data_IF_040952348114
#
_entry.id   IF_040952348114
#
_cell.length_a   1.000
_cell.length_b   1.000
_cell.length_c   1.000
_cell.angle_alpha   90.00
_cell.angle_beta   90.00
_cell.angle_gamma   90.00
#
_symmetry.space_group_name_H-M   'P 1'
#
loop_
_entity.id
_entity.type
_entity.pdbx_description
1 polymer ?
#
# COMPACT_ATOMS: atom_id res chain seq x y z
N UNK A 1 1.01 52.75 2.20
CA UNK A 1 0.46 51.24 3.23
C UNK A 1 1.79 50.38 3.61
N UNK A 2 1.50 49.96 5.66
CA UNK A 2 2.30 49.22 5.94
C UNK A 2 3.04 47.97 5.39
N UNK A 3 4.49 47.74 5.88
CA UNK A 3 4.82 46.52 4.97
C UNK A 3 3.69 44.80 5.40
N UNK A 4 3.46 45.12 6.68
CA UNK A 4 2.23 44.00 7.36
C UNK A 4 1.16 43.72 6.22
N UNK A 5 0.76 44.91 5.49
CA UNK A 5 -0.31 44.90 4.54
C UNK A 5 -0.16 44.17 3.01
N UNK A 6 1.07 44.70 2.80
CA UNK A 6 1.48 43.66 1.82
C UNK A 6 1.63 42.33 1.86
N UNK A 7 2.49 41.81 3.04
CA UNK A 7 2.57 40.25 3.76
C UNK A 7 1.16 39.33 3.52
N UNK A 8 0.20 40.15 4.32
CA UNK A 8 -1.19 39.91 4.02
C UNK A 8 -1.46 39.59 3.07
N UNK A 9 -1.49 40.43 2.44
CA UNK A 9 -2.05 40.44 0.58
C UNK A 9 -1.53 39.18 0.01
N UNK A 10 -0.14 39.19 -0.15
CA UNK A 10 0.67 38.25 -0.41
C UNK A 10 0.19 37.08 -0.11
N UNK A 11 -0.08 36.35 1.05
CA UNK A 11 -0.26 35.16 1.81
C UNK A 11 -1.71 35.24 1.36
N UNK A 12 -2.62 36.03 1.05
CA UNK A 12 -3.94 35.99 0.93
C UNK A 12 -4.15 35.45 -0.57
N UNK A 13 -3.19 35.75 -1.87
CA UNK A 13 -2.79 35.77 -3.24
C UNK A 13 -2.51 34.40 -2.98
N UNK A 14 -1.52 33.91 -2.74
CA UNK A 14 -0.37 32.28 -2.67
C UNK A 14 -1.68 31.34 -2.12
N UNK A 15 -2.23 31.43 -0.70
CA UNK A 15 -4.10 30.94 -0.71
C UNK A 15 -4.48 30.78 -1.71
N UNK A 16 -5.17 31.51 -2.58
CA UNK A 16 -5.93 31.59 -3.40
C UNK A 16 -5.53 30.97 -4.73
N UNK A 17 -4.69 31.11 -4.57
CA UNK A 17 -3.53 30.57 -5.97
C UNK A 17 -3.06 29.16 -5.70
N UNK A 18 -2.82 28.38 -3.93
CA UNK A 18 -3.14 27.10 -3.96
C UNK A 18 -4.79 26.42 -4.00
N UNK A 19 -5.25 27.27 -3.66
CA UNK A 19 -6.82 26.47 -4.06
C UNK A 19 -7.17 26.86 -5.01
N UNK A 20 -7.14 27.37 -6.43
CA UNK A 20 -6.98 27.10 -7.56
C UNK A 20 -6.44 26.06 -8.26
N UNK A 21 -5.38 26.00 -7.81
CA UNK A 21 -4.41 24.74 -8.46
C UNK A 21 -3.87 23.85 -7.99
N UNK A 22 -3.77 23.71 -6.61
CA UNK A 22 -3.55 22.81 -6.17
C UNK A 22 -4.89 21.72 -5.56
N UNK A 23 -6.24 22.45 -5.45
CA UNK A 23 -7.21 21.74 -4.81
C UNK A 23 -7.99 20.98 -5.43
N UNK A 24 -9.46 22.62 -6.52
CA UNK A 24 -9.86 22.65 -7.05
C UNK A 24 -10.04 21.56 -8.11
N UNK A 25 -8.71 21.72 -8.87
CA UNK A 25 -8.76 20.39 -10.39
C UNK A 25 -8.48 19.01 -9.96
N UNK A 26 -8.67 18.72 -8.80
CA UNK A 26 -8.29 17.49 -8.00
C UNK A 26 -10.31 17.29 -7.23
N UNK A 27 -10.90 17.91 -7.34
CA UNK A 27 -12.36 17.77 -6.96
C UNK A 27 -13.28 17.24 -8.04
N UNK A 28 -13.10 16.71 -9.11
CA UNK A 28 -13.71 16.35 -10.03
C UNK A 28 -13.19 14.93 -10.40
N UNK A 29 -14.25 14.10 -10.12
CA UNK A 29 -14.04 12.29 -10.52
C UNK A 29 -13.92 12.23 -11.60
N UNK A 30 -12.75 11.75 -12.63
CA UNK A 30 -12.62 11.40 -13.96
C UNK A 30 -13.47 9.77 -14.16
N UNK A 31 -14.31 9.90 -15.21
CA UNK A 31 -14.82 8.58 -15.68
C UNK A 31 -13.30 7.62 -16.50
N UNK A 32 -13.52 6.75 -16.32
CA UNK A 32 -12.28 5.75 -17.54
C UNK A 32 -12.81 5.68 -18.60
N UNK A 33 -11.89 6.27 -19.60
CA UNK A 33 -12.26 5.93 -21.65
C UNK A 33 -12.97 4.94 -21.47
N UNK A 34 -13.76 5.10 -23.07
CA UNK A 34 -14.40 4.45 -23.80
C UNK A 34 -13.32 2.97 -24.01
N UNK A 35 -12.06 3.87 -24.63
CA UNK A 35 -11.13 2.68 -25.24
C UNK A 35 -10.48 1.96 -24.05
N UNK A 36 -10.09 2.50 -22.40
CA UNK A 36 -9.71 1.24 -21.92
C UNK A 36 -10.85 0.65 -21.12
N UNK A 37 -11.88 0.99 -20.84
CA UNK A 37 -13.38 0.24 -20.74
C UNK A 37 -13.31 -1.07 -21.28
N UNK A 38 -13.35 -0.75 -22.85
CA UNK A 38 -13.76 -1.75 -24.18
C UNK A 38 -12.14 -2.41 -23.26
N UNK A 39 -11.20 -2.53 -23.39
CA UNK A 39 -9.91 -3.18 -23.52
C UNK A 39 -9.85 -3.94 -21.92
N UNK A 40 -11.03 -3.86 -20.66
CA UNK A 40 -10.46 -4.64 -19.71
C UNK A 40 -11.78 -5.85 -19.95
N UNK A 41 -11.30 -6.93 -20.12
CA UNK A 41 -11.58 -8.42 -20.39
C UNK A 41 -11.17 -8.89 -19.39
N UNK A 42 -12.36 -9.76 -18.47
CA UNK A 42 -12.49 -10.29 -16.69
C UNK A 42 -12.04 -11.91 -16.87
N UNK A 43 -12.09 -12.34 -18.14
CA UNK A 43 -11.33 -13.41 -18.78
C UNK A 43 -10.08 -13.96 -18.70
N UNK A 44 -9.33 -12.59 -18.37
CA UNK A 44 -7.67 -12.62 -19.13
C UNK A 44 -7.39 -12.76 -17.69
N UNK A 45 -8.11 -12.51 -16.30
CA UNK A 45 -7.68 -12.45 -15.31
C UNK A 45 -7.82 -14.12 -14.61
N UNK A 46 -7.90 -14.72 -15.62
CA UNK A 46 -8.33 -16.62 -15.32
C UNK A 46 -7.94 -17.07 -16.00
N UNK A 47 -7.53 -18.95 -16.10
CA UNK A 47 -6.59 -19.89 -16.52
C UNK A 47 -7.09 -21.27 -16.32
N UNK A 48 -7.30 -22.07 -16.95
CA UNK A 48 -7.12 -23.30 -16.40
C UNK A 48 -6.17 -24.20 -16.41
N UNK A 49 -4.95 -23.96 -16.81
CA UNK A 49 -3.68 -24.14 -17.02
C UNK A 49 -2.87 -23.20 -15.83
N UNK A 50 -1.85 -23.72 -14.88
CA UNK A 50 -0.92 -23.45 -14.05
C UNK A 50 0.25 -22.35 -14.68
N UNK A 51 0.43 -21.22 -14.31
CA UNK A 51 1.81 -20.54 -14.78
C UNK A 51 2.67 -20.87 -14.24
N UNK A 52 3.93 -19.78 -14.48
CA UNK A 52 5.08 -20.00 -14.04
C UNK A 52 5.65 -19.55 -12.67
N UNK A 53 4.60 -18.83 -12.69
CA UNK A 53 4.50 -17.94 -11.16
C UNK A 53 3.80 -18.84 -10.46
N UNK A 54 4.58 -18.68 -9.08
CA UNK A 54 3.58 -19.29 -7.32
C UNK A 54 3.73 -18.10 -6.34
N UNK A 55 3.05 -18.78 -5.61
CA UNK A 55 2.27 -17.49 -4.30
C UNK A 55 2.48 -18.16 -3.30
N UNK A 56 3.00 -16.93 -1.88
CA UNK A 56 2.69 -17.58 -0.68
C UNK A 56 2.24 -16.13 -0.31
N UNK A 57 1.82 -16.18 0.49
CA UNK A 57 1.09 -15.56 2.02
C UNK A 57 2.65 -14.99 2.97
N UNK A 58 2.36 -13.63 3.41
CA UNK A 58 3.45 -13.09 4.20
C UNK A 58 2.27 -12.03 5.04
N UNK A 59 1.86 -12.62 5.53
CA UNK A 59 0.84 -12.31 6.92
C UNK A 59 1.32 -11.34 8.13
N UNK A 60 2.19 -12.17 8.90
CA UNK A 60 2.44 -11.87 10.19
C UNK A 60 3.61 -10.61 10.27
N UNK A 61 3.91 -9.82 11.01
CA UNK A 61 4.47 -8.85 11.00
C UNK A 61 6.01 -9.16 10.99
N UNK A 62 6.71 -10.10 11.93
CA UNK A 62 8.01 -10.28 12.13
C UNK A 62 8.30 -11.19 10.92
N UNK A 63 7.15 -12.47 10.29
CA UNK A 63 8.10 -13.36 8.62
C UNK A 63 7.68 -11.89 7.63
N UNK A 64 7.12 -11.03 8.14
CA UNK A 64 7.19 -9.94 7.07
C UNK A 64 8.55 -8.92 6.79
N UNK A 65 9.18 -8.70 7.73
CA UNK A 65 10.29 -8.01 8.32
C UNK A 65 11.71 -9.57 7.63
N UNK A 66 11.43 -10.31 8.14
CA UNK A 66 12.35 -11.93 7.76
C UNK A 66 12.65 -11.85 6.84
N UNK A 67 11.12 -12.20 5.84
CA UNK A 67 11.17 -12.45 4.69
C UNK A 67 11.88 -10.54 3.51
N UNK A 68 11.61 -10.07 4.10
CA UNK A 68 12.21 -8.59 3.54
C UNK A 68 14.23 -9.20 3.35
N UNK A 69 14.47 -9.11 4.57
CA UNK A 69 15.49 -9.29 4.89
C UNK A 69 16.38 -10.65 4.28
N UNK A 70 15.42 -11.52 4.14
CA UNK A 70 16.20 -12.70 3.70
C UNK A 70 16.25 -12.68 1.64
N UNK A 71 15.10 -12.28 1.45
CA UNK A 71 15.18 -11.76 0.22
C UNK A 71 16.05 -11.00 -0.25
N UNK A 72 16.75 -10.12 0.22
CA UNK A 72 17.54 -9.16 -0.06
C UNK A 72 19.30 -9.52 -0.35
N UNK A 73 18.78 -10.85 0.49
CA UNK A 73 20.51 -11.33 1.44
C UNK A 73 21.00 -12.50 -0.04
N UNK A 74 19.61 -12.73 -0.51
CA UNK A 74 19.80 -13.95 -1.67
C UNK A 74 20.23 -13.34 -2.97
N UNK A 75 20.22 -12.17 -3.02
CA UNK A 75 20.06 -11.24 -4.59
C UNK A 75 21.80 -11.03 -4.72
N UNK A 76 21.42 -11.58 -5.96
CA UNK A 76 22.92 -11.82 -6.93
C UNK A 76 23.43 -10.95 -8.25
N UNK A 77 22.04 -10.09 -8.65
CA UNK A 77 22.27 -9.32 -9.74
C UNK A 77 21.80 -8.10 -9.98
N UNK A 78 19.88 -7.32 -8.91
CA UNK A 78 19.81 -6.67 -9.02
C UNK A 78 18.67 -6.77 -8.20
N UNK A 79 18.20 -5.53 -7.41
CA UNK A 79 17.18 -5.19 -6.55
C UNK A 79 16.40 -3.97 -6.83
N UNK A 80 15.33 -4.17 -6.70
CA UNK A 80 14.54 -3.35 -7.31
C UNK A 80 13.49 -2.60 -6.13
N UNK A 81 13.57 -1.40 -5.56
CA UNK A 81 12.87 -1.21 -4.58
C UNK A 81 11.86 0.07 -4.78
N UNK A 82 10.19 -0.39 -4.43
CA UNK A 82 9.63 0.97 -4.68
C UNK A 82 8.76 1.21 -3.04
N UNK A 83 8.67 2.25 -2.85
CA UNK A 83 7.87 1.93 -1.03
C UNK A 83 7.32 4.03 -1.24
N UNK A 84 5.91 3.84 -0.33
CA UNK A 84 5.74 4.87 -0.33
C UNK A 84 5.88 5.65 1.05
N UNK A 85 6.10 4.86 2.40
CA UNK A 85 6.54 5.56 3.51
C UNK A 85 7.83 4.61 4.18
N UNK A 86 8.78 5.45 4.45
CA UNK A 86 9.45 4.53 5.52
C UNK A 86 9.74 5.71 6.55
N UNK A 87 9.31 4.86 7.84
CA UNK A 87 9.10 5.49 8.90
C UNK A 87 10.64 5.12 9.45
N UNK A 88 10.91 6.14 10.51
CA UNK A 88 12.17 6.21 10.63
C UNK A 88 12.46 4.94 12.29
N UNK A 89 13.29 3.89 12.41
CA UNK A 89 13.35 2.94 13.69
C UNK A 89 14.28 1.79 13.44
N UNK A 90 14.22 0.48 14.20
CA UNK A 90 15.29 -0.41 13.72
C UNK A 90 15.42 -1.27 12.90
N UNK A 91 13.89 -1.39 12.62
CA UNK A 91 13.47 -1.87 11.26
C UNK A 91 13.75 -0.93 9.56
N UNK A 92 13.76 0.07 9.78
CA UNK A 92 14.27 1.15 8.45
C UNK A 92 16.15 0.97 8.67
N UNK A 93 16.57 1.54 9.51
CA UNK A 93 18.39 0.92 9.87
C UNK A 93 18.69 -0.44 9.36
N UNK A 94 17.45 -1.60 9.79
CA UNK A 94 17.98 -2.80 9.26
C UNK A 94 17.97 -3.05 7.75
N UNK A 95 17.03 -2.83 7.13
CA UNK A 95 16.65 -2.96 6.13
C UNK A 95 17.61 -2.22 5.00
N UNK A 96 17.65 -0.55 5.35
CA UNK A 96 18.76 0.22 4.63
C UNK A 96 20.06 -0.09 4.95
N UNK A 97 20.46 -0.93 6.22
CA UNK A 97 21.78 -2.11 5.95
C UNK A 97 21.67 -3.33 5.19
N UNK A 98 20.99 -4.09 4.82
CA UNK A 98 20.61 -4.96 4.01
C UNK A 98 20.76 -4.41 2.37
N UNK A 99 20.33 -3.50 2.13
CA UNK A 99 20.41 -2.78 0.73
C UNK A 99 21.69 -2.43 0.68
N UNK A 100 22.64 -1.69 1.72
CA UNK A 100 24.02 -1.28 1.93
C UNK A 100 24.67 -2.90 1.47
N UNK A 101 24.86 -4.01 2.47
CA UNK A 101 25.32 -5.25 2.17
C UNK A 101 24.80 -5.80 1.04
N UNK A 102 24.12 -6.03 0.26
CA UNK A 102 23.42 -6.02 -1.16
C UNK A 102 24.22 -5.62 -2.32
N UNK A 103 24.40 -4.28 -2.02
CA UNK A 103 25.27 -3.31 -3.00
C UNK A 103 26.72 -3.74 -2.67
N UNK A 104 27.45 -3.70 -1.67
CA UNK A 104 28.59 -4.03 -1.31
C UNK A 104 29.07 -5.62 -2.02
N UNK A 105 27.99 -6.34 -1.86
CA UNK A 105 28.57 -7.87 -2.55
C UNK A 105 28.21 -7.36 -4.14
N UNK A 106 27.98 -6.44 -4.81
CA UNK A 106 28.40 -5.62 -6.18
C UNK A 106 26.83 -6.13 -6.71
N UNK A 107 25.40 -5.87 -6.33
CA UNK A 107 24.22 -6.06 -6.36
C UNK A 107 24.14 -4.75 -6.95
N UNK A 108 23.12 -4.58 -8.15
CA UNK A 108 22.56 -3.21 -8.75
C UNK A 108 21.27 -2.69 -7.86
N UNK A 109 21.89 -1.66 -7.16
CA UNK A 109 20.25 -1.48 -6.38
C UNK A 109 19.80 -0.23 -6.96
N UNK A 110 18.50 -0.48 -7.23
CA UNK A 110 17.37 0.95 -7.30
C UNK A 110 16.29 1.11 -6.37
N UNK A 111 16.49 2.15 -5.77
CA UNK A 111 15.56 2.19 -4.33
C UNK A 111 14.74 3.74 -5.23
N UNK A 112 13.66 3.59 -5.10
CA UNK A 112 12.28 5.16 -5.92
C UNK A 112 11.47 4.91 -4.15
N UNK A 113 11.42 6.52 -3.93
CA UNK A 113 10.93 6.65 -2.66
C UNK A 113 9.48 7.84 -2.79
N UNK A 114 8.40 7.84 -2.27
CA UNK A 114 7.86 8.63 -2.63
C UNK A 114 8.20 10.16 -1.71
N UNK A 115 8.56 11.52 -2.55
CA UNK A 115 9.50 12.53 -2.42
C UNK A 115 8.53 13.26 -1.16
N UNK A 116 7.23 13.06 -0.58
CA UNK A 116 7.37 13.72 0.63
C UNK A 116 6.88 12.96 1.52
N UNK A 117 6.74 11.44 1.44
CA UNK A 117 6.24 10.43 2.33
C UNK A 117 7.72 9.82 2.92
N UNK A 118 8.41 9.29 1.35
CA UNK A 118 9.67 8.04 1.79
C UNK A 118 10.68 8.21 2.71
N UNK A 119 10.44 9.36 3.36
CA UNK A 119 11.43 9.19 4.99
C UNK A 119 12.75 9.76 4.73
N UNK A 120 13.04 9.85 3.69
CA UNK A 120 14.35 10.15 3.67
C UNK A 120 14.73 11.62 2.94
N UNK A 121 14.05 12.36 3.67
CA UNK A 121 13.86 13.96 3.19
C UNK A 121 14.14 14.82 4.35
N UNK A 122 14.28 15.87 4.52
CA UNK A 122 14.39 16.74 5.55
C UNK A 122 15.26 16.94 6.70
N UNK A 123 15.09 16.49 7.39
CA UNK A 123 15.96 16.08 8.76
C UNK A 123 16.33 14.62 8.52
N UNK A 124 15.94 13.51 7.71
CA UNK A 124 16.81 12.59 7.65
C UNK A 124 17.39 12.55 6.04
N UNK A 125 17.80 13.61 5.33
CA UNK A 125 18.42 13.84 4.10
C UNK A 125 19.95 13.19 4.69
N UNK A 126 20.22 12.93 5.48
CA UNK A 126 21.67 12.32 6.23
C UNK A 126 21.38 10.59 5.86
N UNK A 127 20.30 10.24 5.78
CA UNK A 127 20.05 8.73 4.95
C UNK A 127 20.37 8.59 3.62
N UNK A 128 19.52 9.51 3.16
CA UNK A 128 19.63 9.53 1.39
C UNK A 128 20.94 9.46 0.74
N UNK A 129 21.68 10.52 1.55
CA UNK A 129 23.10 10.76 1.34
C UNK A 129 23.59 9.65 1.52
N UNK A 130 23.45 8.83 2.68
CA UNK A 130 24.76 7.74 3.36
C UNK A 130 24.42 6.46 2.12
N UNK A 131 23.14 6.12 1.56
CA UNK A 131 22.57 5.28 0.91
C UNK A 131 22.70 5.37 -0.70
N UNK A 132 22.48 6.98 -1.13
CA UNK A 132 22.43 7.50 -2.36
C UNK A 132 24.21 7.14 -2.96
N UNK A 133 25.02 7.74 -2.20
CA UNK A 133 26.34 8.00 -2.49
C UNK A 133 27.09 6.58 -2.60
N UNK A 134 26.26 4.98 -2.23
CA UNK A 134 26.99 4.14 -3.04
C UNK A 134 27.31 4.12 -4.04
N UNK A 135 28.44 3.44 -4.85
CA UNK A 135 28.30 3.18 -6.19
C UNK A 135 27.35 2.19 -7.19
N UNK A 136 26.83 1.51 -6.57
CA UNK A 136 25.84 0.03 -6.87
C UNK A 136 24.30 0.67 -6.19
N UNK A 137 24.28 1.64 -6.13
CA UNK A 137 22.57 2.51 -5.65
C UNK A 137 22.60 3.72 -6.19
N UNK A 138 21.03 3.37 -6.85
CA UNK A 138 20.88 4.61 -7.18
C UNK A 138 19.53 5.03 -6.69
N UNK A 139 19.60 6.18 -6.22
CA UNK A 139 18.14 6.54 -5.42
C UNK A 139 17.48 7.44 -5.86
N UNK A 140 16.14 7.04 -6.36
CA UNK A 140 15.39 8.46 -6.90
C UNK A 140 13.95 8.86 -5.82
N UNK A 141 13.35 9.93 -5.70
CA UNK A 141 12.63 10.81 -5.34
C UNK A 141 11.42 11.28 -6.24
N UNK A 142 9.99 10.29 -6.05
CA UNK A 142 8.93 10.81 -6.75
C UNK A 142 8.07 11.45 -6.78
N UNK A 143 7.88 12.74 -7.10
CA UNK A 143 7.32 14.19 -6.96
C UNK A 143 7.49 14.89 -5.66
N UNK A 144 8.44 14.76 -5.44
CA UNK A 144 8.94 15.94 -4.01
C UNK A 144 7.90 17.19 -4.59
N UNK A 145 7.57 17.57 -3.30
CA UNK A 145 6.68 18.65 -2.87
C UNK A 145 7.24 19.59 -3.38
N UNK A 146 6.80 20.81 -4.61
CA UNK A 146 7.14 22.00 -4.89
C UNK A 146 6.19 23.78 -4.38
N UNK A 147 6.78 23.86 -3.51
CA UNK A 147 5.86 24.85 -2.77
C UNK A 147 5.45 26.34 -4.01
N UNK A 148 5.81 26.32 -5.20
CA UNK A 148 4.99 27.22 -6.47
C UNK A 148 4.43 26.32 -7.46
N UNK A 149 4.71 25.31 -7.42
CA UNK A 149 3.38 24.30 -8.18
C UNK A 149 2.48 23.22 -7.23
N UNK A 150 1.69 24.14 -6.58
CA UNK A 150 0.86 23.09 -5.65
C UNK A 150 0.07 21.81 -6.11
N UNK A 151 -0.03 22.05 -7.16
CA UNK A 151 -0.90 21.09 -8.25
C UNK A 151 0.05 19.80 -8.13
N UNK A 152 1.04 20.00 -7.66
CA UNK A 152 2.38 18.22 -7.81
C UNK A 152 2.02 17.86 -6.63
N UNK A 153 0.79 18.46 -5.32
CA UNK A 153 1.32 18.22 -3.77
C UNK A 153 0.49 16.64 -3.72
N UNK A 154 -1.22 16.46 -4.69
CA UNK A 154 -1.20 15.35 -4.43
C UNK A 154 -1.48 14.15 -4.99
N UNK A 155 -0.55 13.79 -5.69
CA UNK A 155 -0.33 12.67 -6.79
C UNK A 155 0.96 12.02 -5.79
N UNK A 156 0.88 11.08 -5.64
CA UNK A 156 1.60 10.33 -4.24
C UNK A 156 2.39 8.86 -5.07
N UNK A 157 3.10 8.26 -4.47
CA UNK A 157 3.73 6.76 -5.01
C UNK A 157 3.42 6.06 -3.83
N UNK A 158 2.33 5.25 -4.18
CA UNK A 158 1.45 4.58 -3.33
C UNK A 158 2.15 3.05 -2.91
N UNK A 159 2.90 2.95 -3.90
CA UNK A 159 3.72 1.55 -4.40
C UNK A 159 4.36 0.73 -2.88
N UNK A 160 4.74 -0.87 -3.11
CA UNK A 160 5.30 -1.14 -1.70
C UNK A 160 5.63 -2.27 -1.90
N UNK A 161 7.03 -2.58 -3.08
CA UNK A 161 7.46 -3.77 -3.16
C UNK A 161 9.03 -4.00 -3.58
N UNK A 162 9.32 -5.35 -3.60
CA UNK A 162 10.78 -5.42 -3.80
C UNK A 162 10.87 -6.44 -4.89
N UNK A 163 11.58 -6.34 -5.91
CA UNK A 163 11.56 -7.06 -6.83
C UNK A 163 13.28 -7.47 -6.79
N UNK A 164 13.80 -8.91 -6.51
CA UNK A 164 14.53 -10.08 -6.62
C UNK A 164 15.24 -10.34 -8.08
N UNK A 165 16.45 -10.06 -8.59
CA UNK A 165 16.70 -10.78 -9.94
C UNK A 165 15.41 -10.91 -10.90
N UNK A 166 15.35 -11.86 -11.28
CA UNK A 166 14.47 -11.79 -12.30
C UNK A 166 13.35 -13.27 -11.76
N UNK A 167 13.49 -13.71 -10.18
CA UNK A 167 13.30 -14.11 -9.48
C UNK A 167 11.80 -14.13 -8.46
N UNK A 168 12.48 -13.11 -7.74
CA UNK A 168 11.12 -12.98 -6.64
C UNK A 168 10.59 -11.56 -6.98
N UNK A 169 9.22 -11.45 -5.86
CA UNK A 169 8.64 -10.31 -6.07
C UNK A 169 7.98 -10.47 -4.73
N UNK A 170 8.10 -9.23 -3.85
CA UNK A 170 7.23 -9.05 -2.84
C UNK A 170 6.77 -8.19 -2.76
N UNK A 171 5.49 -8.14 -1.97
CA UNK A 171 4.46 -6.86 -3.20
C UNK A 171 3.09 -6.67 -2.06
N UNK A 172 2.85 -5.62 -1.95
CA UNK A 172 1.21 -5.89 -0.98
C UNK A 172 1.32 -4.45 -0.38
N UNK A 173 0.60 -4.06 1.13
CA UNK A 173 0.42 -2.76 1.32
C UNK A 173 1.33 -2.46 2.42
N UNK A 174 2.05 -3.07 2.89
CA UNK A 174 2.70 -2.66 4.07
C UNK A 174 4.10 -1.84 4.09
N UNK A 175 4.05 -0.60 4.39
CA UNK A 175 5.69 0.02 4.33
C UNK A 175 6.32 -0.33 5.19
N UNK A 176 7.88 0.50 5.41
CA UNK A 176 9.04 0.17 6.21
C UNK A 176 8.51 0.76 7.72
N UNK A 177 8.77 0.29 8.97
CA UNK A 177 8.56 0.92 10.07
C UNK A 177 8.53 -0.20 11.45
N UNK A 178 9.00 0.11 12.45
CA UNK A 178 8.82 -0.64 13.41
C UNK A 178 7.53 -1.16 14.04
N UNK A 179 6.43 -0.27 13.61
CA UNK A 179 5.32 -0.37 13.58
C UNK A 179 4.08 -1.83 12.78
N UNK A 180 5.19 -1.80 11.86
CA UNK A 180 4.43 -2.96 10.30
C UNK A 180 4.96 -4.05 10.87
N UNK A 181 6.43 -4.47 11.09
CA UNK A 181 7.31 -5.43 11.80
C UNK A 181 7.02 -6.00 13.13
N UNK A 182 6.49 -4.98 13.98
CA UNK A 182 6.70 -5.80 15.53
C UNK A 182 7.89 -5.86 15.89
N UNK A 183 8.75 -4.87 15.83
CA UNK A 183 10.13 -4.81 15.99
C UNK A 183 10.50 -4.68 17.22
N UNK A 184 11.71 -5.71 17.89
CA UNK A 184 11.91 -5.91 19.16
C UNK A 184 12.06 -4.31 19.87
N UNK A 185 11.42 -4.04 21.11
CA UNK A 185 11.35 -2.99 21.67
C UNK A 185 10.26 -1.91 21.27
N UNK A 186 9.35 -2.24 20.45
CA UNK A 186 7.97 -1.71 19.45
C UNK A 186 6.97 -1.79 20.55
N UNK A 187 6.43 -0.68 21.24
CA UNK A 187 5.52 -0.97 22.24
C UNK A 187 4.30 -0.51 22.15
N UNK A 188 3.78 0.37 20.77
CA UNK A 188 3.54 1.13 20.37
C UNK A 188 1.91 0.28 19.51
N UNK A 189 0.93 0.67 19.78
CA UNK A 189 -0.05 -0.34 18.59
C UNK A 189 0.48 -0.50 17.10
N UNK A 190 0.21 -1.77 16.88
CA UNK A 190 1.06 -2.16 15.57
C UNK A 190 0.10 -1.85 13.99
N UNK A 191 0.11 -1.54 12.93
CA UNK A 191 -0.57 -1.58 11.82
C UNK A 191 -0.76 -3.06 11.34
N UNK A 192 -1.45 -4.11 11.07
CA UNK A 192 -1.49 -5.36 10.35
C UNK A 192 -1.54 -5.15 8.86
N UNK A 193 -0.97 -5.35 8.30
CA UNK A 193 -1.08 -5.45 7.02
C UNK A 193 -0.52 -6.40 5.79
N UNK A 194 -0.37 -6.71 5.01
CA UNK A 194 -0.23 -8.16 3.83
C UNK A 194 1.27 -7.90 3.06
N UNK A 195 1.24 -8.68 2.88
CA UNK A 195 2.37 -8.70 1.65
C UNK A 195 2.11 -10.23 0.88
N UNK A 196 2.00 -10.35 -0.57
CA UNK A 196 2.59 -11.93 -1.19
C UNK A 196 3.97 -11.57 -1.65
N UNK A 197 4.36 -12.83 -1.81
CA UNK A 197 5.59 -13.41 -2.08
C UNK A 197 5.23 -13.81 -3.33
N UNK A 198 5.73 -13.95 -4.54
CA UNK A 198 5.78 -14.39 -5.71
C UNK A 198 7.33 -14.86 -5.97
N UNK A 199 6.93 -16.27 -6.52
CA UNK A 199 8.24 -16.83 -7.25
C UNK A 199 7.78 -17.40 -8.56
N UNK A 200 8.74 -17.06 -9.37
CA UNK A 200 9.14 -17.41 -10.76
C UNK A 200 10.17 -18.79 -10.49
N UNK A 201 9.00 -19.94 -11.32
CA UNK A 201 9.73 -21.09 -11.32
C UNK A 201 10.61 -20.78 -12.72
N UNK A 202 10.78 -20.33 -13.37
CA UNK A 202 11.40 -20.41 -14.97
C UNK A 202 12.05 -18.87 -14.81
N UNK A 203 13.82 -19.56 -14.90
CA UNK A 203 14.50 -17.89 -14.70
C UNK A 203 14.67 -17.02 -16.11
N UNK A 204 14.11 -16.04 -16.50
CA UNK A 204 14.43 -15.28 -17.92
C UNK A 204 12.77 -15.65 -18.29
N UNK A 205 12.10 -16.22 -17.61
CA UNK A 205 10.53 -16.34 -18.86
C UNK A 205 9.63 -15.06 -19.07
N UNK A 206 9.56 -14.72 -19.93
CA UNK A 206 8.57 -13.22 -20.52
C UNK A 206 7.33 -13.75 -19.87
N UNK A 207 6.98 -14.54 -19.35
CA UNK A 207 5.39 -14.82 -19.00
C UNK A 207 5.06 -14.38 -17.86
N UNK A 208 6.14 -14.58 -16.82
CA UNK A 208 6.13 -14.17 -15.33
C UNK A 208 5.62 -12.61 -15.13
N UNK A 209 4.78 -12.38 -13.98
CA UNK A 209 4.04 -10.92 -13.64
C UNK A 209 4.97 -10.19 -13.12
N UNK A 210 6.38 -10.72 -12.94
CA UNK A 210 7.32 -9.76 -12.63
C UNK A 210 8.20 -8.92 -13.27
N UNK A 211 7.72 -9.38 -14.68
CA UNK A 211 8.07 -8.44 -15.83
C UNK A 211 7.64 -7.36 -15.89
N UNK A 212 5.95 -7.60 -15.34
CA UNK A 212 4.84 -6.55 -15.63
C UNK A 212 5.20 -5.22 -14.74
N UNK A 213 5.85 -5.92 -13.16
CA UNK A 213 6.14 -5.25 -12.04
C UNK A 213 6.99 -4.45 -12.66
N UNK A 214 8.48 -4.96 -13.22
CA UNK A 214 9.46 -4.43 -13.48
C UNK A 214 9.17 -3.31 -14.36
N UNK A 215 8.79 -3.82 -15.73
CA UNK A 215 8.51 -2.46 -16.63
C UNK A 215 7.55 -1.32 -16.17
N UNK A 216 6.59 -1.56 -15.32
CA UNK A 216 6.08 -0.64 -14.21
C UNK A 216 7.05 0.14 -13.43
N UNK A 217 8.27 -0.14 -12.69
CA UNK A 217 9.26 0.78 -12.45
C UNK A 217 10.18 0.83 -13.39
N UNK A 218 10.31 0.83 -14.19
CA UNK A 218 10.97 0.99 -15.42
C UNK A 218 10.47 2.45 -15.81
N UNK A 219 9.08 2.46 -16.04
CA UNK A 219 7.92 3.55 -16.31
C UNK A 219 8.17 4.56 -15.34
N UNK A 220 8.12 4.56 -14.34
CA UNK A 220 8.07 5.50 -13.06
C UNK A 220 9.89 5.88 -12.94
N UNK A 221 10.20 5.14 -13.21
CA UNK A 221 12.03 5.05 -12.79
C UNK A 221 12.59 6.54 -13.75
N UNK A 222 12.11 6.13 -15.09
CA UNK A 222 12.55 7.17 -16.54
C UNK A 222 11.37 8.34 -16.84
N UNK A 223 10.23 8.47 -15.53
CA UNK A 223 9.65 9.43 -15.77
C UNK A 223 9.99 10.94 -15.39
N UNK A 224 9.57 12.19 -16.08
CA UNK A 224 9.96 13.43 -15.60
C UNK A 224 9.66 13.65 -14.31
N UNK A 225 8.64 12.78 -13.46
CA UNK A 225 8.14 13.16 -11.96
C UNK A 225 8.86 12.67 -11.11
N UNK A 226 10.06 12.15 -11.51
CA UNK A 226 11.09 11.77 -10.59
C UNK A 226 12.91 12.95 -10.49
N UNK A 227 13.29 12.93 -9.20
CA UNK A 227 14.76 12.82 -8.80
C UNK A 227 15.47 12.93 -8.19
N UNK A 228 16.91 12.88 -8.62
CA UNK A 228 18.21 12.53 -7.93
C UNK A 228 18.16 13.11 -6.41
N UNK A 229 17.83 12.65 -5.49
CA UNK A 229 18.74 13.32 -3.93
C UNK A 229 19.88 13.32 -3.82
N UNK A 230 20.51 14.39 -3.08
CA UNK A 230 21.86 14.90 -2.77
C UNK A 230 22.72 13.44 -3.07
N UNK A 231 23.78 13.07 -3.86
CA UNK A 231 24.27 12.39 -4.43
C UNK A 231 26.29 12.22 -3.29
N UNK A 232 26.31 13.74 -2.83
CA UNK A 232 27.81 13.82 -2.51
C UNK A 232 28.11 13.41 -1.39
N UNK A 233 28.66 12.61 -0.92
CA UNK A 233 29.49 12.02 0.24
C UNK A 233 29.46 13.56 1.27
N UNK A 234 29.31 13.54 2.25
CA UNK A 234 29.65 14.15 3.46
C UNK A 234 29.99 13.61 4.60
N UNK A 235 31.13 14.03 5.54
CA UNK A 235 30.94 13.41 6.96
C UNK A 235 30.01 12.30 7.59
N UNK A 236 29.21 13.36 7.60
CA UNK A 236 27.91 12.91 8.42
C UNK A 236 27.24 11.43 7.36
N UNK A 237 27.38 11.33 6.66
CA UNK A 237 26.82 10.42 5.47
C UNK A 237 27.77 9.15 5.41
N UNK A 238 28.90 9.15 5.64
CA UNK A 238 30.26 8.02 5.65
C UNK A 238 29.74 7.65 7.05
N UNK A 239 29.54 8.44 8.52
CA UNK A 239 29.05 8.60 9.23
C UNK A 239 28.19 7.33 9.95
N UNK A 240 26.85 7.99 8.91
CA UNK A 240 25.71 7.03 8.79
C UNK A 240 25.64 5.66 8.31
N UNK A 241 26.36 5.65 6.61
CA UNK A 241 26.48 4.54 6.41
C UNK A 241 27.30 3.31 7.05
N UNK A 242 28.76 3.75 7.82
CA UNK A 242 29.10 3.21 8.76
C UNK A 242 28.25 2.23 9.54
N UNK A 243 27.14 3.52 10.71
CA UNK A 243 26.32 2.89 11.36
C UNK A 243 25.19 1.97 11.29
N UNK A 244 24.72 1.98 9.88
CA UNK A 244 24.14 0.95 9.35
C UNK A 244 24.88 -0.25 8.81
N UNK A 245 25.70 -0.15 8.30
CA UNK A 245 26.60 -1.74 8.19
C UNK A 245 26.62 -2.40 9.31
N UNK A 246 26.60 -1.57 10.48
CA UNK A 246 27.26 -2.53 11.79
C UNK A 246 26.57 -2.85 12.81
N UNK A 247 25.36 -1.83 12.87
CA UNK A 247 23.54 -2.56 13.25
C UNK A 247 23.32 -4.08 12.03
N UNK A 248 23.28 -3.48 11.09
CA UNK A 248 22.76 -5.12 10.30
C UNK A 248 24.20 -6.12 10.07
N UNK A 249 25.30 -6.17 10.35
CA UNK A 249 26.08 -6.75 10.58
C UNK A 249 26.15 -7.48 12.09
N UNK A 250 25.68 -6.49 12.54
CA UNK A 250 25.30 -7.04 14.47
C UNK A 250 23.81 -8.20 14.39
N UNK A 251 23.28 -7.31 13.63
CA UNK A 251 21.77 -8.02 13.32
C UNK A 251 21.81 -9.51 12.86
N UNK A 252 22.89 -10.21 11.78
CA UNK A 252 22.90 -10.92 10.91
C UNK A 252 23.86 -12.02 12.15
N UNK A 253 24.58 -11.24 12.82
CA UNK A 253 25.11 -12.39 14.08
C UNK A 253 24.50 -12.57 14.99
N UNK A 254 23.30 -12.48 15.41
CA UNK A 254 22.21 -12.14 16.37
C UNK A 254 21.40 -13.28 15.71
N UNK A 255 21.18 -13.46 14.01
CA UNK A 255 20.05 -14.21 13.54
C UNK A 255 20.80 -15.02 12.75
N UNK A 256 21.52 -16.06 12.59
CA UNK A 256 22.40 -16.96 11.43
C UNK A 256 21.13 -17.77 11.05
N UNK A 257 19.92 -18.41 11.44
CA UNK A 257 19.41 -18.93 10.51
C UNK A 257 18.31 -18.18 9.77
N UNK A 258 18.42 -16.76 9.58
CA UNK A 258 17.35 -15.71 8.81
C UNK A 258 18.58 -15.91 7.45
N UNK A 259 19.71 -16.27 7.64
CA UNK A 259 20.49 -15.89 6.37
C UNK A 259 20.90 -17.47 6.02
N UNK A 260 20.65 -18.55 6.59
CA UNK A 260 20.79 -20.19 6.17
C UNK A 260 20.08 -20.47 4.74
N UNK A 261 20.68 -20.27 3.31
CA UNK A 261 19.59 -20.59 2.51
C UNK A 261 19.85 -21.92 1.92
N UNK A 262 20.15 -22.90 2.82
CA UNK A 262 20.84 -24.13 2.22
C UNK A 262 19.34 -24.94 1.90
N UNK A 263 17.76 -24.30 2.61
CA UNK A 263 16.69 -24.82 2.54
C UNK A 263 15.81 -24.03 1.91
N UNK A 264 16.41 -23.34 0.98
CA UNK A 264 15.12 -22.05 0.18
C UNK A 264 14.72 -22.57 -0.88
N UNK A 265 14.00 -23.83 -0.65
CA UNK A 265 13.08 -24.50 -1.60
C UNK A 265 11.62 -23.85 -1.84
N UNK A 266 10.99 -22.66 -2.11
CA UNK A 266 10.29 -21.94 -2.72
C UNK A 266 9.16 -22.79 -2.91
N UNK A 267 9.69 -24.02 -3.82
CA UNK A 267 8.50 -24.92 -4.35
C UNK A 267 7.67 -25.70 -3.41
N UNK A 268 8.28 -25.84 -2.09
CA UNK A 268 7.78 -26.27 -0.95
C UNK A 268 6.18 -25.39 -0.24
N UNK A 269 7.01 -24.58 -0.15
CA UNK A 269 5.81 -23.47 0.74
C UNK A 269 4.60 -22.33 0.18
N UNK A 270 5.18 -22.56 -1.52
CA UNK A 270 4.20 -21.37 -1.96
C UNK A 270 3.29 -22.14 -2.70
N UNK A 271 2.20 -21.81 -3.27
CA UNK A 271 1.01 -22.45 -3.70
C UNK A 271 1.05 -22.30 -5.53
N UNK A 272 0.70 -23.19 -6.17
CA UNK A 272 0.46 -22.51 -7.54
C UNK A 272 -0.27 -21.73 -7.99
N UNK A 273 -0.35 -20.91 -8.89
CA UNK A 273 -1.29 -20.08 -9.35
C UNK A 273 -1.64 -20.23 -10.98
N UNK A 274 -2.84 -20.52 -11.26
CA UNK A 274 -2.94 -20.86 -12.84
C UNK A 274 -2.79 -19.45 -13.62
N UNK A 275 -3.12 -17.96 -12.97
CA UNK A 275 -2.33 -16.83 -13.45
C UNK A 275 -2.07 -15.82 -12.33
N UNK A 276 -1.20 -14.61 -12.46
CA UNK A 276 -0.97 -14.11 -11.63
C UNK A 276 -0.97 -12.58 -12.34
N UNK A 277 -2.28 -11.51 -12.52
CA UNK A 277 -2.10 -10.30 -13.61
C UNK A 277 -2.03 -9.02 -12.64
N UNK A 278 -1.19 -8.29 -13.32
CA UNK A 278 -0.65 -7.13 -12.15
C UNK A 278 -1.74 -5.97 -12.94
N UNK A 279 -2.56 -5.46 -12.37
CA UNK A 279 -2.76 -3.96 -12.93
C UNK A 279 -2.31 -2.72 -12.04
N UNK A 280 -2.24 -1.86 -12.28
CA UNK A 280 -2.15 -0.37 -11.67
C UNK A 280 -3.24 0.93 -12.40
N UNK A 281 -2.73 1.90 -11.27
CA UNK A 281 -3.63 3.02 -11.98
C UNK A 281 -2.25 3.91 -13.03
N UNK A 282 -2.45 5.14 -13.37
CA UNK A 282 -1.58 5.92 -14.29
C UNK A 282 -0.21 6.56 -13.84
N UNK A 283 0.91 6.71 -14.13
CA UNK A 283 2.15 6.74 -13.09
C UNK A 283 2.24 8.79 -13.27
N UNK A 284 1.28 9.48 -14.31
CA UNK A 284 1.65 10.79 -14.08
C UNK A 284 1.05 11.17 -12.94
N UNK A 285 1.63 12.67 -12.56
CA UNK A 285 1.06 13.49 -11.60
C UNK A 285 -0.33 14.15 -11.91
N UNK A 286 -1.47 14.72 -11.39
CA UNK A 286 -2.69 15.06 -11.31
C UNK A 286 -4.10 13.70 -11.41
N UNK A 287 -4.82 14.42 -11.71
CA UNK A 287 -6.15 13.84 -11.77
C UNK A 287 -5.98 12.57 -12.84
N UNK A 288 -5.76 11.29 -11.98
CA UNK A 288 -5.81 9.76 -12.79
C UNK A 288 -7.46 9.71 -13.21
N UNK A 289 -7.87 8.82 -14.56
CA UNK A 289 -9.02 7.72 -14.71
C UNK A 289 -8.73 6.94 -13.38
N UNK A 290 -9.43 6.37 -12.63
CA UNK A 290 -9.75 5.01 -11.83
C UNK A 290 -9.66 3.68 -12.41
N UNK A 291 -8.62 3.65 -12.83
CA UNK A 291 -7.72 2.29 -13.62
C UNK A 291 -8.21 0.91 -12.73
N UNK A 292 -6.99 1.31 -12.24
CA UNK A 292 -7.51 0.35 -10.93
C UNK A 292 -8.90 -0.23 -9.59
N UNK A 293 -9.56 1.03 -9.79
CA UNK A 293 -10.70 0.58 -9.27
C UNK A 293 -11.67 -0.05 -10.21
N UNK A 294 -11.67 0.21 -11.48
CA UNK A 294 -12.55 -0.03 -12.93
C UNK A 294 -12.19 -1.66 -12.66
N UNK A 295 -10.85 -1.99 -13.13
CA UNK A 295 -10.77 -3.15 -13.09
C UNK A 295 -11.21 -4.44 -12.26
N UNK A 296 -11.04 -3.90 -10.77
CA UNK A 296 -11.35 -4.42 -9.67
C UNK A 296 -12.86 -4.25 -9.44
N UNK A 297 -13.63 -3.21 -9.53
CA UNK A 297 -14.80 -3.03 -9.83
C UNK A 297 -15.33 -3.97 -10.53
N UNK A 298 -15.06 -4.22 -12.07
CA UNK A 298 -15.22 -5.86 -13.04
C UNK A 298 -15.10 -6.86 -12.26
N UNK A 299 -14.18 -7.21 -11.82
CA UNK A 299 -13.83 -8.64 -11.29
C UNK A 299 -14.72 -8.80 -10.05
N UNK A 300 -14.97 -7.78 -9.37
CA UNK A 300 -16.01 -8.41 -8.02
C UNK A 300 -17.76 -8.23 -8.17
N UNK A 301 -17.71 -7.81 -9.32
CA UNK A 301 -18.89 -7.79 -10.15
C UNK A 301 -19.61 -9.04 -10.81
N UNK A 302 -18.37 -9.73 -11.58
CA UNK A 302 -18.28 -11.09 -11.99
C UNK A 302 -18.30 -12.51 -10.99
N UNK A 303 -18.25 -11.53 -9.40
CA UNK A 303 -18.27 -13.32 -8.37
C UNK A 303 -19.62 -13.39 -8.73
N UNK A 304 -19.68 -15.14 -7.91
CA UNK A 304 -21.16 -16.26 -8.66
C UNK A 304 -21.00 -15.93 -7.11
N UNK A 305 -20.62 -16.34 -5.96
CA UNK A 305 -20.83 -16.83 -4.95
C UNK A 305 -20.87 -15.75 -3.82
N UNK A 306 -19.85 -15.37 -3.63
CA UNK A 306 -19.26 -14.17 -2.73
C UNK A 306 -17.84 -13.40 -2.72
N UNK A 307 -18.03 -12.25 -2.14
CA UNK A 307 -16.85 -11.46 -2.08
C UNK A 307 -16.87 -10.68 -0.88
N UNK A 308 -15.19 -10.71 -0.61
CA UNK A 308 -15.12 -10.19 0.80
C UNK A 308 -13.87 -8.96 0.30
N UNK A 309 -14.00 -7.77 0.98
CA UNK A 309 -13.81 -6.70 0.66
C UNK A 309 -12.60 -6.34 2.34
N UNK A 310 -11.59 -6.48 1.83
CA UNK A 310 -10.47 -5.58 3.03
C UNK A 310 -9.87 -4.15 2.87
N UNK A 311 -10.45 -3.34 3.40
CA UNK A 311 -9.72 -1.88 3.17
C UNK A 311 -9.69 -1.34 4.83
N UNK A 312 -8.45 -0.72 5.00
CA UNK A 312 -8.30 -0.05 6.63
C UNK A 312 -9.87 0.94 6.95
N UNK A 313 -10.21 1.66 5.65
CA UNK A 313 -11.48 2.53 5.55
C UNK A 313 -12.05 2.81 4.27
N UNK A 314 -13.48 2.97 4.27
CA UNK A 314 -14.14 3.07 3.26
C UNK A 314 -14.51 4.65 2.62
N UNK A 315 -13.96 5.05 2.19
CA UNK A 315 -14.25 6.75 1.37
C UNK A 315 -14.87 6.79 0.11
N UNK A 316 -16.47 6.88 0.18
CA UNK A 316 -17.06 6.50 -0.87
C UNK A 316 -17.15 8.01 -1.69
N UNK A 317 -16.48 7.86 -2.84
CA UNK A 317 -17.27 8.62 -4.15
C UNK A 317 -18.38 7.91 -4.89
N UNK A 318 -18.84 8.56 -6.09
CA UNK A 318 -20.01 8.22 -6.70
C UNK A 318 -19.70 6.79 -7.37
N UNK A 319 -18.86 6.15 -7.77
CA UNK A 319 -18.56 5.23 -8.59
C UNK A 319 -18.12 4.54 -7.25
N UNK A 320 -17.56 4.19 -6.45
CA UNK A 320 -17.38 3.50 -5.22
C UNK A 320 -18.87 2.99 -4.75
N UNK A 321 -19.66 3.94 -5.05
CA UNK A 321 -21.10 3.78 -4.38
C UNK A 321 -21.54 2.96 -5.11
N UNK A 322 -21.83 2.92 -6.49
CA UNK A 322 -22.58 2.58 -7.86
C UNK A 322 -21.92 1.33 -7.15
N UNK A 323 -20.59 0.59 -7.17
CA UNK A 323 -20.23 -0.65 -7.39
C UNK A 323 -21.14 -1.30 -5.89
N UNK A 324 -20.32 -0.87 -4.40
CA UNK A 324 -21.62 -1.30 -3.43
C UNK A 324 -22.87 -1.50 -3.81
N UNK A 325 -23.63 -0.45 -4.38
CA UNK A 325 -24.80 -0.49 -4.46
C UNK A 325 -25.59 -1.68 -5.50
N UNK A 326 -24.37 -2.32 -6.46
CA UNK A 326 -24.67 -2.61 -6.98
C UNK A 326 -24.11 -4.33 -6.87
N UNK A 327 -23.01 -4.67 -5.59
CA UNK A 327 -22.76 -5.36 -5.10
C UNK A 327 -23.70 -6.40 -4.07
N UNK A 328 -24.90 -5.13 -3.37
CA UNK A 328 -25.38 -5.25 -2.55
C UNK A 328 -26.67 -5.85 -3.31
N UNK A 329 -27.15 -5.80 -4.51
CA UNK A 329 -28.54 -6.18 -5.10
C UNK A 329 -27.88 -7.58 -5.63
N UNK A 330 -26.68 -8.21 -5.68
CA UNK A 330 -26.68 -9.55 -6.07
C UNK A 330 -26.97 -10.56 -5.22
N UNK A 331 -27.30 -11.70 -5.30
CA UNK A 331 -28.09 -12.43 -4.38
C UNK A 331 -26.33 -13.49 -4.16
N UNK A 332 -25.23 -12.72 -3.57
CA UNK A 332 -24.50 -13.36 -3.43
C UNK A 332 -23.97 -12.92 -1.86
N UNK A 333 -22.84 -13.68 -1.31
CA UNK A 333 -22.65 -13.17 0.67
C UNK A 333 -21.34 -12.24 0.03
N UNK A 334 -21.67 -10.72 0.01
CA UNK A 334 -21.17 -9.73 0.10
C UNK A 334 -20.58 -9.11 1.20
N UNK A 335 -19.58 -8.93 2.01
CA UNK A 335 -18.83 -8.68 3.30
C UNK A 335 -17.99 -7.49 2.90
N UNK A 336 -17.64 -6.66 3.59
CA UNK A 336 -17.03 -5.19 4.06
C UNK A 336 -16.12 -5.35 5.22
N UNK A 337 -15.08 -5.85 5.80
CA UNK A 337 -14.31 -5.96 6.70
C UNK A 337 -13.46 -4.53 6.79
N UNK A 338 -13.18 -3.97 7.65
CA UNK A 338 -12.56 -2.40 7.96
C UNK A 338 -12.07 -2.03 9.45
N UNK A 339 -11.73 -1.29 10.01
CA UNK A 339 -11.14 -0.46 11.37
C UNK A 339 -12.67 0.28 12.07
N UNK A 340 -12.73 -0.54 13.39
CA UNK A 340 -13.84 0.39 13.98
C UNK A 340 -13.40 1.65 13.81
N UNK A 341 -14.15 2.80 14.17
CA UNK A 341 -13.71 4.18 15.03
C UNK A 341 -12.57 3.82 15.63
N UNK A 342 -12.62 2.95 17.20
CA UNK A 342 -11.64 2.91 18.11
C UNK A 342 -10.69 2.21 17.56
N UNK A 343 -10.34 1.56 16.75
CA UNK A 343 -9.08 1.04 16.04
C UNK A 343 -8.61 1.67 14.75
N UNK A 344 -8.96 2.95 14.17
CA UNK A 344 -8.49 3.08 12.94
C UNK A 344 -7.91 4.26 13.59
N UNK A 345 -6.01 4.03 13.11
CA UNK A 345 -5.12 5.32 13.53
C UNK A 345 -5.60 6.68 13.13
N UNK A 346 -5.56 6.57 11.92
CA UNK A 346 -5.55 7.48 10.67
C UNK A 346 -7.16 8.97 11.24
N UNK A 347 -7.14 9.71 11.97
CA UNK A 347 -8.73 10.91 12.14
C UNK A 347 -8.81 11.35 11.17
N UNK A 348 -8.26 11.72 9.63
CA UNK A 348 -8.84 11.85 8.64
C UNK A 348 -9.70 10.86 7.87
N UNK A 349 -9.29 9.86 7.68
CA UNK A 349 -9.92 8.30 6.88
C UNK A 349 -10.81 8.03 8.00
N UNK A 350 -10.39 8.09 9.47
CA UNK A 350 -11.71 7.86 10.07
C UNK A 350 -13.03 8.94 10.33
N UNK A 351 -12.86 9.83 10.05
CA UNK A 351 -14.04 10.92 10.23
C UNK A 351 -14.51 10.68 8.87
N UNK A 352 -14.10 10.69 7.43
CA UNK A 352 -14.28 10.27 6.08
C UNK A 352 -14.99 9.00 6.41
N UNK A 353 -14.63 7.57 6.91
CA UNK A 353 -15.38 6.72 6.71
C UNK A 353 -16.67 6.79 7.85
N UNK A 354 -16.66 7.34 8.77
CA UNK A 354 -17.55 7.18 9.60
C UNK A 354 -18.64 8.21 9.16
N UNK A 355 -18.67 9.42 8.60
CA UNK A 355 -19.56 10.22 7.46
C UNK A 355 -20.09 9.16 6.20
N UNK A 356 -19.63 7.99 5.83
CA UNK A 356 -20.33 7.01 4.84
C UNK A 356 -20.92 5.96 5.40
N UNK A 357 -20.47 5.42 6.54
CA UNK A 357 -21.16 4.65 7.52
C UNK A 357 -22.38 3.82 7.04
N UNK A 358 -23.26 4.98 7.52
CA UNK A 358 -24.55 4.81 6.76
C UNK A 358 -24.70 4.29 5.35
N UNK A 359 -24.34 4.65 4.44
CA UNK A 359 -24.33 5.09 3.08
C UNK A 359 -23.94 3.67 2.89
N UNK A 360 -23.00 3.02 3.26
CA UNK A 360 -22.78 1.24 2.94
C UNK A 360 -23.73 0.60 3.50
N UNK A 361 -24.46 0.60 5.02
CA UNK A 361 -24.89 -0.05 5.31
C UNK A 361 -26.52 -0.03 4.45
N UNK A 362 -26.92 1.47 4.14
CA UNK A 362 -27.92 0.60 2.80
C UNK A 362 -27.59 0.22 1.89
N UNK A 363 -26.26 0.00 1.77
CA UNK A 363 -26.14 -1.04 -0.19
C UNK A 363 -26.90 -2.48 0.34
N UNK A 364 -26.88 -2.69 1.84
CA UNK A 364 -27.26 -4.37 1.86
C UNK A 364 -25.82 -5.07 1.90
N UNK A 365 -24.85 -4.88 1.68
CA UNK A 365 -23.52 -5.58 2.31
C UNK A 365 -23.07 -5.56 3.63
N UNK A 366 -22.67 -7.04 3.80
CA UNK A 366 -22.60 -7.23 5.45
C UNK A 366 -20.89 -6.02 5.56
N UNK A 367 -21.33 -5.09 6.87
CA UNK A 367 -20.28 -4.72 7.18
C UNK A 367 -19.50 -4.83 8.63
N UNK A 368 -18.40 -4.97 8.73
CA UNK A 368 -17.57 -5.64 9.74
C UNK A 368 -17.01 -4.64 10.42
N UNK A 369 -16.63 -3.99 11.62
CA UNK A 369 -15.63 -3.15 12.28
C UNK A 369 -14.78 -4.05 13.15
N UNK A 370 -13.45 -4.35 12.98
CA UNK A 370 -12.42 -4.74 13.58
C UNK A 370 -12.46 -4.48 14.84
N UNK A 371 -12.35 -4.86 15.90
CA UNK A 371 -12.34 -4.32 17.42
C UNK A 371 -10.96 -4.05 18.56
N UNK A 372 -9.98 -4.77 17.70
CA UNK A 372 -9.06 -4.89 18.08
C UNK A 372 -7.93 -4.06 18.71
N UNK A 373 -6.57 -4.24 19.38
CA UNK A 373 -5.90 -3.17 19.50
C UNK A 373 -5.53 -2.43 18.95
N UNK A 374 -4.74 -3.17 17.59
CA UNK A 374 -4.07 -2.71 16.69
C UNK A 374 -4.89 -2.23 15.66
N UNK A 375 -4.56 -2.17 14.42
CA UNK A 375 -4.91 -1.58 13.41
C UNK A 375 -4.99 -2.26 12.41
N UNK A 376 -6.24 -3.09 11.07
CA UNK A 376 -6.10 -3.61 10.11
C UNK A 376 -6.15 -2.36 8.93
N UNK A 377 -4.48 -3.17 8.11
CA UNK A 377 -4.15 -1.86 6.87
C UNK A 377 -4.18 -2.63 5.83
N UNK A 378 -4.45 -4.15 5.55
CA UNK A 378 -4.40 -4.93 4.54
C UNK A 378 -5.75 -4.36 3.50
N UNK A 379 -5.40 -4.58 1.82
CA UNK A 379 -6.28 -3.99 1.19
C UNK A 379 -5.78 -5.67 0.34
N UNK A 380 -7.62 -6.16 0.36
CA UNK A 380 -7.33 -7.09 -0.21
C UNK A 380 -9.21 -7.57 -0.47
N UNK A 381 -9.02 -8.73 -1.20
CA UNK A 381 -10.71 -8.74 -2.19
C UNK A 381 -10.45 -9.97 -2.32
N UNK A 382 -11.43 -10.93 -2.52
CA UNK A 382 -11.35 -12.14 -2.22
C UNK A 382 -12.83 -12.55 -3.18
N UNK A 383 -12.49 -13.15 -3.85
CA UNK A 383 -13.62 -13.73 -4.94
C UNK A 383 -13.88 -14.93 -5.10
N UNK A 384 -15.28 -15.71 -4.88
CA UNK A 384 -15.23 -17.08 -4.93
C UNK A 384 -14.73 -17.89 -4.42
N UNK A 385 -14.01 -18.36 -3.45
CA UNK A 385 -13.26 -19.42 -3.03
C UNK A 385 -12.01 -19.35 -3.89
N UNK A 386 -11.60 -18.61 -5.26
CA UNK A 386 -11.21 -18.56 -6.34
C UNK A 386 -9.73 -17.98 -6.41
N UNK A 387 -10.21 -16.11 -6.30
CA UNK A 387 -9.34 -15.65 -6.76
C UNK A 387 -9.02 -14.77 -5.68
N UNK A 388 -7.94 -14.18 -5.51
CA UNK A 388 -7.16 -13.37 -4.17
C UNK A 388 -6.88 -12.09 -4.88
N UNK A 389 -7.31 -10.83 -4.57
CA UNK A 389 -6.22 -9.41 -5.23
C UNK A 389 -6.15 -8.98 -3.77
N UNK A 390 -4.70 -9.06 -3.98
CA UNK A 390 -3.90 -8.10 -2.74
C UNK A 390 -2.84 -7.01 -3.29
N UNK A 391 -3.00 -5.76 -3.00
CA UNK A 391 -1.74 -4.76 -3.17
C UNK A 391 -2.13 -3.41 -2.32
N UNK A 392 -1.86 -2.63 -3.13
CA UNK A 392 -1.90 -1.03 -2.23
C UNK A 392 -3.10 -0.07 -2.37
N UNK A 393 -4.20 -0.67 -3.36
CA UNK A 393 -5.57 -0.10 -3.70
C UNK A 393 -6.04 0.26 -2.31
N UNK A 394 -6.34 1.52 -1.47
CA UNK A 394 -7.38 1.05 -0.54
C UNK A 394 -8.99 1.74 -1.25
N UNK A 395 -10.36 1.54 -0.65
CA UNK A 395 -11.59 2.07 -1.03
C UNK A 395 -11.25 3.74 -1.07
N UNK A 396 -10.78 4.51 -1.68
CA UNK A 396 -11.15 5.38 -1.28
C UNK A 396 -10.42 6.69 -2.40
N UNK A 397 -11.56 7.75 -2.32
CA UNK A 397 -11.11 8.92 -3.86
C UNK A 397 -9.30 9.08 -4.24
N UNK A 398 -8.81 9.18 -2.76
CA UNK A 398 -6.80 9.23 -3.65
C UNK A 398 -6.60 8.00 -3.95
N UNK A 399 -6.79 6.80 -3.79
CA UNK A 399 -6.40 5.88 -4.09
C UNK A 399 -6.76 5.59 -5.98
N UNK A 400 -8.12 6.00 -5.85
CA UNK A 400 -8.88 5.76 -7.39
C UNK A 400 -8.56 7.37 -8.42
N UNK A 401 -7.89 8.57 -7.77
CA UNK A 401 -7.59 9.38 -8.91
C UNK A 401 -6.00 9.78 -8.74
N UNK A 402 -5.67 9.61 -7.53
CA UNK A 402 -4.96 10.41 -7.27
C UNK A 402 -3.36 9.69 -7.43
N UNK A 403 -3.30 8.57 -6.50
CA UNK A 403 -1.80 8.02 -6.09
C UNK A 403 -1.82 7.03 -7.23
N UNK A 404 -0.61 6.39 -7.31
CA UNK A 404 0.09 5.43 -8.15
C UNK A 404 -0.57 4.38 -7.01
N UNK A 405 -1.25 3.59 -7.74
CA UNK A 405 -1.85 2.16 -7.29
C UNK A 405 -1.52 0.83 -7.58
N UNK A 406 -1.36 -0.19 -6.75
CA UNK A 406 -1.00 -1.56 -7.60
C UNK A 406 -1.49 -2.66 -7.23
N UNK A 407 -2.20 -3.63 -7.73
CA UNK A 407 -2.89 -4.74 -7.60
C UNK A 407 -2.25 -5.94 -8.02
N UNK A 408 -2.66 -7.27 -7.48
CA UNK A 408 -2.04 -8.33 -8.05
C UNK A 408 -3.39 -8.93 -8.11
N UNK A 409 -4.08 -9.69 -9.11
CA UNK A 409 -5.02 -10.27 -8.98
C UNK A 409 -4.82 -12.05 -9.07
N UNK A 410 -4.81 -13.10 -8.08
CA UNK A 410 -4.19 -14.08 -8.02
C UNK A 410 -5.52 -15.53 -8.43
N UNK A 411 -5.28 -15.99 -9.57
CA UNK A 411 -6.26 -16.83 -9.74
C UNK A 411 -5.68 -18.55 -9.15
N UNK A 412 -5.50 -18.41 -8.02
CA UNK A 412 -5.59 -19.79 -7.13
C UNK A 412 -6.26 -20.12 -6.20
N UNK A 413 -7.21 -21.34 -6.05
CA UNK A 413 -7.69 -21.89 -5.32
C UNK A 413 -7.51 -22.10 -3.60
N UNK A 414 -6.16 -22.84 -3.57
CA UNK A 414 -5.31 -23.00 -2.82
C UNK A 414 -5.03 -21.81 -1.79
N UNK A 415 -4.15 -20.73 -2.56
CA UNK A 415 -3.81 -19.79 -1.75
C UNK A 415 -5.06 -18.72 -1.93
N UNK A 416 -6.22 -18.17 -2.17
CA UNK A 416 -7.20 -17.90 -1.55
C UNK A 416 -8.08 -18.17 -0.83
N UNK A 417 -8.78 -19.93 -0.03
CA UNK A 417 -8.78 -20.58 0.85
C UNK A 417 -7.54 -20.24 2.14
N UNK A 418 -6.53 -20.41 1.94
CA UNK A 418 -5.57 -20.41 3.10
C UNK A 418 -5.69 -18.76 3.19
N UNK A 419 -5.67 -17.75 2.56
CA UNK A 419 -6.35 -16.22 2.55
C UNK A 419 -7.25 -15.67 3.25
N UNK A 420 -8.10 -16.89 2.78
CA UNK A 420 -9.56 -16.47 3.35
C UNK A 420 -9.50 -17.14 4.66
N UNK A 421 -8.90 -17.97 5.26
CA UNK A 421 -8.65 -18.22 6.79
C UNK A 421 -8.08 -17.68 7.28
N UNK A 422 -7.33 -16.90 6.82
CA UNK A 422 -6.38 -16.13 7.58
C UNK A 422 -7.22 -14.96 8.16
N UNK A 423 -7.88 -14.32 6.89
CA UNK A 423 -8.56 -12.96 7.13
C UNK A 423 -10.47 -13.21 8.05
N UNK A 424 -10.64 -14.68 8.02
CA UNK A 424 -11.49 -14.98 9.27
C UNK A 424 -11.29 -14.89 10.95
N UNK A 425 -9.55 -14.92 10.64
CA UNK A 425 -9.37 -14.73 12.14
C UNK A 425 -9.66 -13.23 12.66
N UNK A 426 -9.38 -12.08 11.48
CA UNK A 426 -9.66 -10.62 11.69
C UNK A 426 -11.64 -10.83 11.74
N UNK A 427 -12.25 -11.13 11.09
CA UNK A 427 -13.55 -11.48 11.22
C UNK A 427 -14.14 -11.79 12.74
N UNK A 428 -13.42 -12.93 13.22
CA UNK A 428 -13.60 -13.66 14.56
C UNK A 428 -13.63 -12.49 15.81
N UNK A 429 -12.59 -11.05 15.23
CA UNK A 429 -12.10 -10.39 16.46
C UNK A 429 -12.96 -8.86 16.05
N UNK A 430 -13.90 -8.78 15.08
CA UNK A 430 -14.87 -7.90 14.38
C UNK A 430 -16.54 -7.94 14.72
N UNK A 431 -17.20 -6.85 14.72
CA UNK A 431 -18.68 -6.84 15.10
C UNK A 431 -19.27 -6.47 13.79
N UNK A 432 -20.16 -7.25 13.68
CA UNK A 432 -21.23 -6.71 12.59
C UNK A 432 -21.93 -5.55 12.77
N UNK A 433 -22.28 -4.85 11.75
CA UNK A 433 -23.25 -3.64 12.27
C UNK A 433 -24.52 -3.83 11.55
N UNK A 434 -25.36 -3.87 12.55
CA UNK A 434 -26.87 -4.42 11.47
C UNK A 434 -27.18 -3.23 10.71
N UNK A 435 -28.24 -3.12 10.74
CA UNK A 435 -29.33 -2.22 9.44
C UNK A 435 -29.69 -1.10 10.42
N UNK A 436 -30.05 -1.14 11.94
CA UNK A 436 -30.33 -0.22 12.69
C UNK A 436 -29.13 0.95 12.94
N UNK A 437 -27.49 0.43 12.40
CA UNK A 437 -26.45 1.35 12.46
C UNK A 437 -25.93 1.18 13.67
N UNK A 438 -26.61 0.05 14.48
CA UNK A 438 -25.75 -0.99 15.98
C UNK A 438 -24.73 -1.87 15.69
N UNK A 439 -24.24 -2.32 16.67
CA UNK A 439 -23.60 -3.79 16.72
C UNK A 439 -24.70 -4.96 16.76
N UNK A 440 -24.14 -6.01 16.15
CA UNK A 440 -24.71 -7.08 16.23
C UNK A 440 -23.55 -7.73 17.41
N UNK A 441 -24.81 -8.22 18.54
CA UNK A 441 -24.00 -8.69 20.22
C UNK A 441 -23.71 -9.79 20.04
N UNK A 442 -21.70 -10.11 19.82
CA UNK A 442 -21.34 -11.37 20.26
C UNK A 442 -20.92 -11.87 21.55
N UNK A 443 -21.19 -13.07 22.14
CA UNK A 443 -21.18 -13.47 23.37
C UNK A 443 -19.68 -13.14 23.92
N UNK A 444 -18.84 -13.55 23.30
CA UNK A 444 -17.01 -13.10 23.91
C UNK A 444 -16.34 -11.88 23.41
N UNK A 445 -17.02 -11.58 21.92
CA UNK A 445 -16.44 -10.00 21.15
C UNK A 445 -17.05 -8.64 22.52
N UNK A 446 -16.97 -7.49 22.93
CA UNK A 446 -17.27 -6.25 23.24
C UNK A 446 -16.83 -5.28 22.04
N UNK A 447 -17.91 -4.33 21.87
CA UNK A 447 -17.43 -2.98 21.36
C UNK A 447 -16.37 -2.57 21.81
N UNK A 448 -15.28 -1.78 21.24
CA UNK A 448 -14.24 -1.20 21.89
C UNK A 448 -14.16 0.02 21.99
N UNK A 449 -14.52 0.79 23.19
CA UNK A 449 -14.81 2.35 24.00
C UNK A 449 -14.10 3.15 22.55
N UNK A 450 -15.05 4.19 22.36
CA UNK A 450 -14.03 5.07 21.77
C UNK A 450 -13.73 6.62 22.35
N UNK A 451 -12.26 7.19 22.97
CA UNK A 451 -12.45 7.82 23.66
C UNK A 451 -13.07 9.89 23.69
N UNK A 452 -13.43 10.29 24.40
CA UNK A 452 -13.74 11.74 24.21
C UNK A 452 -13.22 12.63 22.97
N UNK A 453 -12.11 12.43 23.52
CA UNK A 453 -10.98 13.19 22.53
C UNK A 453 -10.80 12.77 21.58
N UNK A 454 -11.23 11.40 20.87
CA UNK A 454 -10.80 10.63 19.11
C UNK A 454 -12.70 11.27 19.13
N UNK A 455 -14.00 11.08 19.64
CA UNK A 455 -15.09 12.09 19.40
C UNK A 455 -15.20 13.41 19.13
N UNK A 456 -14.12 13.67 19.70
CA UNK A 456 -14.14 16.07 19.79
C UNK A 456 -12.77 15.89 17.95
N UNK A 457 -12.17 15.30 18.22
CA UNK A 457 -11.61 15.09 16.79
C UNK A 457 -12.55 14.87 15.43
N UNK A 458 -13.09 14.02 15.58
CA UNK A 458 -14.53 13.53 14.69
C UNK A 458 -14.82 14.43 14.13
N UNK A 459 -15.53 15.07 15.00
CA UNK A 459 -16.57 16.73 14.95
C UNK A 459 -16.03 17.67 14.68
N UNK A 460 -15.19 18.17 14.99
CA UNK A 460 -14.12 19.39 14.74
C UNK A 460 -13.69 18.77 12.84
N UNK A 461 -13.04 17.69 12.83
CA UNK A 461 -12.98 17.53 11.29
C UNK A 461 -14.00 17.22 9.95
N UNK A 462 -15.10 16.91 11.02
CA UNK A 462 -16.37 16.46 9.75
C UNK A 462 -16.81 17.29 8.74
N UNK A 463 -16.73 18.54 9.05
CA UNK A 463 -17.08 19.76 8.24
C UNK A 463 -15.74 19.88 6.66
N UNK A 464 -14.51 19.87 7.80
CA UNK A 464 -13.56 19.69 6.19
C UNK A 464 -13.10 18.89 5.62
N UNK A 465 -12.93 17.67 6.30
CA UNK A 465 -12.85 16.47 5.49
C UNK A 465 -14.37 15.92 4.33
N UNK A 466 -15.35 16.27 5.06
CA UNK A 466 -17.01 16.48 4.09
C UNK A 466 -16.57 17.13 2.21
N UNK A 467 -15.82 18.21 3.10
CA UNK A 467 -15.87 19.55 1.96
C UNK A 467 -14.90 19.03 0.92
N UNK A 468 -13.23 18.59 1.66
CA UNK A 468 -12.47 18.01 0.61
C UNK A 468 -12.15 16.51 0.41
N UNK A 469 -12.88 15.60 0.72
CA UNK A 469 -13.18 14.16 0.97
C UNK A 469 -12.54 13.41 -0.77
N UNK A 470 -12.51 14.24 -1.44
CA UNK A 470 -11.74 13.65 -3.27
C UNK A 470 -10.26 14.15 -2.46
N UNK A 471 -9.48 14.81 -1.98
CA UNK A 471 -7.93 14.66 -1.14
C UNK A 471 -7.56 13.58 -0.22
N UNK A 472 -8.89 12.94 0.60
CA UNK A 472 -8.63 12.01 1.46
C UNK A 472 -8.90 10.60 0.50
#
# INVERSE_FOLDING_TARGET
MTMRKYIKVAVILYLVYVLCTGVLPFMCCKSVSDTFAASVTTSGFFSDTPCTDKVALVEYPTDSFDARIHILDEAKERIDVSYYAMHMGKSTDLFLGALLDAADRGVNVRILLDGQFGGLTCSNRTYATAIGAHPNIELKLYNPPKVLKPWTWNGRLHDKYIIIDDRLLLMGGRNIGDKYFATEGYDKPLSYDRDVLIYNTVQAGANSVLFDVRNYMDSLWNSKDVCLPFSEDTKRSVEKRQELRTKYDQFRDDNPSLFDHMDDDYETWTYSANCITFFHNDTQIGPKEPKTGYVLGKLLLGADESVILQSPYIILDPTLKELLNDLGKKQINAAILTNSIASSPNPVACTAYFGNRKTILNTGIHLWEYQGENSIHAKTYLIDDRMAIVGSFNMDPRSAYLDTEMMLAIDSVEFTRHLKQVQNQYLQQSLEIGSNGKYIEKELLSERPVSLFKWAIIYVLYLPVKLFKHLT
#
